data_IF_478438076394
#
_entry.id   IF_478438076394
#
_cell.length_a   1.000
_cell.length_b   1.000
_cell.length_c   1.000
_cell.angle_alpha   90.00
_cell.angle_beta   90.00
_cell.angle_gamma   90.00
#
_symmetry.space_group_name_H-M   'P 1'
#
loop_
_entity.id
_entity.type
_entity.pdbx_description
1 polymer ?
#
# COMPACT_ATOMS: atom_id res chain seq x y z
N UNK A 1 -7.48 -6.48 -23.75
CA UNK A 1 -6.41 -6.01 -24.89
C UNK A 1 -5.71 -4.71 -24.44
N UNK A 2 -5.97 -3.16 -23.60
CA UNK A 2 -6.13 -2.52 -23.78
C UNK A 2 -4.02 -2.24 -23.36
N UNK A 3 -4.09 -3.27 -22.04
CA UNK A 3 -2.61 -3.39 -21.03
C UNK A 3 -1.85 -4.00 -22.13
N UNK A 4 -2.19 -5.09 -22.88
CA UNK A 4 -1.26 -5.89 -24.12
C UNK A 4 -0.73 -4.84 -25.46
N UNK A 5 -1.77 -3.53 -25.34
CA UNK A 5 -1.24 -2.46 -26.35
C UNK A 5 -0.33 -1.29 -25.76
N UNK A 6 -0.56 -1.07 -24.34
CA UNK A 6 0.72 -0.17 -23.66
C UNK A 6 1.35 -1.36 -23.74
N UNK A 7 1.69 -2.32 -22.88
CA UNK A 7 2.83 -2.97 -23.53
C UNK A 7 3.58 -3.32 -24.35
N UNK A 8 3.29 -3.12 -25.42
CA UNK A 8 3.69 -3.29 -26.69
C UNK A 8 4.23 -2.21 -27.24
N UNK A 9 3.67 -1.10 -26.73
CA UNK A 9 3.67 0.29 -27.20
C UNK A 9 4.88 0.90 -26.28
N UNK A 10 4.96 0.82 -25.34
CA UNK A 10 5.91 1.20 -24.52
C UNK A 10 7.87 -0.20 -24.61
N UNK A 11 7.30 -1.03 -25.33
CA UNK A 11 8.30 -2.19 -25.43
C UNK A 11 9.04 -1.20 -26.64
N UNK A 12 8.24 -0.94 -27.42
CA UNK A 12 8.66 -0.76 -28.90
C UNK A 12 9.32 1.03 -29.02
N UNK A 13 8.55 1.76 -28.37
CA UNK A 13 9.25 2.89 -27.70
C UNK A 13 10.82 3.02 -27.06
N UNK A 14 10.59 2.14 -26.24
CA UNK A 14 11.75 1.96 -25.29
C UNK A 14 13.32 0.91 -25.89
N UNK A 15 12.60 0.46 -27.31
CA UNK A 15 14.00 -0.28 -28.00
C UNK A 15 14.16 0.78 -29.69
N UNK A 16 12.88 1.80 -29.67
CA UNK A 16 13.19 3.02 -30.09
C UNK A 16 14.44 4.00 -29.90
N UNK A 17 13.70 4.31 -28.64
CA UNK A 17 14.64 5.53 -28.25
C UNK A 17 15.89 5.27 -27.29
N UNK A 18 16.03 3.92 -26.79
CA UNK A 18 17.03 3.40 -25.75
C UNK A 18 18.12 2.63 -26.52
N UNK A 19 18.99 3.15 -27.68
CA UNK A 19 19.80 2.26 -27.69
C UNK A 19 20.34 0.94 -26.72
N UNK A 20 20.50 1.13 -25.32
CA UNK A 20 21.49 0.46 -24.64
C UNK A 20 19.94 -0.77 -24.13
N UNK A 21 18.62 -0.31 -24.50
CA UNK A 21 17.82 -1.68 -24.55
C UNK A 21 18.08 -2.83 -25.14
N UNK A 22 19.04 -3.53 -24.53
CA UNK A 22 18.92 -5.54 -24.94
C UNK A 22 18.05 -6.16 -24.35
N UNK A 23 17.32 -7.15 -25.13
CA UNK A 23 16.33 -8.19 -24.08
C UNK A 23 17.83 -8.90 -23.81
N UNK A 24 17.22 -9.09 -22.14
CA UNK A 24 19.06 -9.95 -21.62
C UNK A 24 19.01 -11.02 -21.86
N UNK A 25 19.82 -11.66 -22.70
CA UNK A 25 20.26 -13.19 -22.97
C UNK A 25 19.68 -14.12 -22.09
N UNK A 26 19.39 -15.16 -21.83
CA UNK A 26 19.23 -15.94 -20.65
C UNK A 26 20.53 -16.60 -20.48
N UNK A 27 21.62 -16.43 -21.03
CA UNK A 27 23.20 -17.02 -20.91
C UNK A 27 23.63 -15.93 -19.78
N UNK A 28 23.09 -14.81 -19.94
CA UNK A 28 23.93 -13.54 -19.19
C UNK A 28 23.01 -13.44 -17.44
N UNK A 29 22.30 -14.41 -17.00
CA UNK A 29 21.31 -13.97 -15.84
C UNK A 29 21.92 -14.92 -14.67
N UNK A 30 22.64 -14.41 -14.07
CA UNK A 30 23.19 -15.22 -12.64
C UNK A 30 22.42 -15.24 -11.99
N UNK A 31 22.40 -16.60 -11.35
CA UNK A 31 21.12 -17.33 -10.74
C UNK A 31 21.43 -17.03 -9.34
N UNK A 32 22.57 -16.17 -8.87
CA UNK A 32 22.44 -15.39 -7.89
C UNK A 32 22.14 -14.34 -7.48
N UNK A 33 21.75 -13.56 -8.43
CA UNK A 33 20.68 -12.20 -8.53
C UNK A 33 19.20 -12.87 -9.24
N UNK A 34 18.98 -14.00 -9.98
CA UNK A 34 17.83 -14.55 -10.41
C UNK A 34 17.46 -15.33 -8.89
N UNK A 35 17.97 -15.71 -7.79
CA UNK A 35 17.59 -16.46 -6.58
C UNK A 35 17.09 -15.09 -5.48
N UNK A 36 17.72 -13.99 -5.52
CA UNK A 36 17.46 -12.82 -4.62
C UNK A 36 16.49 -12.19 -5.57
N UNK A 37 16.41 -11.77 -6.27
CA UNK A 37 14.52 -11.32 -7.04
C UNK A 37 13.70 -11.89 -6.45
N UNK A 38 13.87 -13.59 -7.04
CA UNK A 38 12.18 -14.16 -6.80
C UNK A 38 12.04 -14.43 -5.34
N UNK A 39 13.68 -14.14 -4.21
CA UNK A 39 13.08 -14.38 -3.04
C UNK A 39 12.35 -12.98 -2.45
N UNK A 40 12.75 -11.98 -2.89
CA UNK A 40 12.07 -10.46 -2.41
C UNK A 40 10.87 -10.80 -3.56
N UNK A 41 10.66 -10.92 -4.54
CA UNK A 41 8.89 -10.85 -5.11
C UNK A 41 7.97 -11.86 -4.41
N UNK A 42 8.62 -12.94 -4.23
CA UNK A 42 8.02 -14.45 -3.26
C UNK A 42 7.60 -13.75 -2.22
N UNK A 43 7.93 -12.89 -1.12
CA UNK A 43 7.87 -12.32 -0.07
C UNK A 43 6.95 -10.88 -0.08
N UNK A 44 7.19 -10.67 -1.20
CA UNK A 44 6.00 -9.29 -1.34
C UNK A 44 4.82 -9.50 -2.12
N UNK A 45 4.88 -10.73 -2.57
CA UNK A 45 3.18 -11.32 -3.46
C UNK A 45 2.68 -11.69 -2.29
N UNK A 46 3.31 -12.64 -1.08
CA UNK A 46 3.13 -12.87 0.08
C UNK A 46 2.15 -11.67 1.03
N UNK A 47 2.77 -10.85 1.22
CA UNK A 47 2.33 -9.53 1.81
C UNK A 47 1.45 -9.30 1.33
N UNK A 48 1.22 -8.98 0.02
CA UNK A 48 0.31 -8.46 -0.95
C UNK A 48 -1.28 -9.94 -0.92
N UNK A 49 -1.10 -10.79 -0.71
CA UNK A 49 -1.94 -12.20 -0.80
C UNK A 49 -2.47 -12.11 0.76
N UNK A 50 -1.64 -11.91 1.79
CA UNK A 50 -2.25 -11.72 3.28
C UNK A 50 -3.15 -10.44 3.31
N UNK A 51 -2.31 -9.57 2.71
CA UNK A 51 -3.78 -8.20 2.69
C UNK A 51 -4.83 -8.44 1.68
N UNK A 52 -4.79 -8.93 1.14
CA UNK A 52 -6.21 -9.05 -0.26
C UNK A 52 -7.11 -10.09 0.82
N UNK A 53 -6.53 -11.23 1.62
CA UNK A 53 -7.09 -12.28 2.23
C UNK A 53 -7.52 -11.74 3.11
N UNK A 54 -6.93 -10.65 3.75
CA UNK A 54 -7.99 -10.05 5.05
C UNK A 54 -8.98 -9.01 4.44
N UNK A 55 -8.79 -8.31 4.01
CA UNK A 55 -10.04 -7.28 2.88
C UNK A 55 -11.05 -8.34 2.30
N UNK A 56 -10.77 -9.53 1.71
CA UNK A 56 -12.01 -10.49 1.37
C UNK A 56 -12.66 -11.09 1.92
N UNK A 57 -11.48 -11.59 3.14
CA UNK A 57 -11.92 -12.70 3.81
C UNK A 57 -13.14 -11.67 4.93
N UNK A 58 -13.20 -10.22 5.53
CA UNK A 58 -13.63 -9.21 5.86
C UNK A 58 -15.11 -9.25 5.70
N UNK A 59 -15.15 -9.17 3.97
CA UNK A 59 -16.04 -8.88 3.26
C UNK A 59 -17.34 -10.33 3.28
N UNK A 60 -16.78 -11.55 2.80
CA UNK A 60 -16.91 -12.71 3.36
C UNK A 60 -18.18 -13.02 4.51
N UNK A 61 -17.17 -12.64 5.60
CA UNK A 61 -17.59 -12.68 7.18
C UNK A 61 -19.02 -11.88 7.63
N UNK A 62 -18.49 -10.56 7.19
CA UNK A 62 -19.93 -9.78 7.17
C UNK A 62 -21.10 -10.00 6.39
N UNK A 63 -20.48 -10.54 5.13
CA UNK A 63 -21.72 -10.75 4.00
C UNK A 63 -22.53 -12.00 4.71
N UNK A 64 -22.11 -13.29 4.94
CA UNK A 64 -22.05 -14.63 5.63
C UNK A 64 -23.38 -14.15 6.85
N UNK A 65 -22.56 -13.62 7.81
CA UNK A 65 -23.25 -13.03 9.20
C UNK A 65 -24.49 -12.50 9.02
N UNK A 66 -23.95 -11.14 8.86
CA UNK A 66 -24.42 -9.78 9.00
C UNK A 66 -25.40 -9.18 7.84
N UNK A 67 -25.51 -9.89 6.41
CA UNK A 67 -25.93 -10.02 5.25
C UNK A 67 -25.48 -8.55 4.59
N UNK A 68 -25.94 -8.33 3.22
CA UNK A 68 -25.55 -7.24 1.84
C UNK A 68 -25.55 -6.02 2.69
N UNK A 69 -26.14 -5.76 3.46
CA UNK A 69 -26.35 -4.47 4.20
C UNK A 69 -25.05 -3.77 4.75
N UNK A 70 -24.70 -4.74 5.57
CA UNK A 70 -23.72 -4.31 6.31
C UNK A 70 -21.82 -4.33 5.82
N UNK A 71 -22.05 -5.46 4.67
CA UNK A 71 -21.02 -5.58 3.81
C UNK A 71 -21.21 -4.10 2.45
N UNK A 72 -21.99 -3.80 1.79
CA UNK A 72 -22.50 -2.64 1.15
C UNK A 72 -21.36 -1.00 2.39
N UNK A 73 -21.75 -1.29 3.23
CA UNK A 73 -21.13 -0.39 4.68
C UNK A 73 -19.80 -0.14 4.46
N UNK A 74 -19.65 -1.75 4.96
CA UNK A 74 -17.93 -1.77 5.14
C UNK A 74 -17.55 -1.40 3.66
N UNK A 75 -17.89 -1.98 2.43
CA UNK A 75 -17.54 -1.55 1.13
C UNK A 75 -17.30 -0.24 1.35
N UNK A 76 -18.14 0.96 1.54
CA UNK A 76 -18.04 2.29 1.36
C UNK A 76 -17.05 2.89 1.80
N UNK A 77 -16.80 2.26 3.43
CA UNK A 77 -15.78 2.78 4.12
C UNK A 77 -14.69 2.51 4.27
N UNK A 78 -14.36 1.42 2.88
CA UNK A 78 -13.06 0.98 2.12
C UNK A 78 -12.82 1.87 1.08
N UNK A 79 -13.69 2.61 0.61
CA UNK A 79 -13.76 3.56 -0.64
C UNK A 79 -13.23 4.42 -0.25
N UNK A 80 -13.56 5.24 1.23
CA UNK A 80 -13.52 6.66 1.97
C UNK A 80 -12.32 6.44 2.60
N UNK A 81 -11.55 5.09 3.08
CA UNK A 81 -9.69 5.33 3.44
C UNK A 81 -9.21 5.03 2.39
N UNK A 82 -9.44 4.47 1.68
CA UNK A 82 -8.85 4.35 0.24
C UNK A 82 -8.17 5.46 -0.31
N UNK A 83 -9.47 6.62 -0.65
CA UNK A 83 -9.27 7.50 -0.96
C UNK A 83 -8.58 8.48 -0.40
N UNK A 84 -8.50 8.84 1.35
CA UNK A 84 -7.97 9.25 1.94
C UNK A 84 -6.70 8.98 2.18
N UNK A 85 -5.92 7.83 2.33
CA UNK A 85 -4.82 6.90 2.06
C UNK A 85 -4.29 7.26 0.78
N UNK A 86 -4.97 7.51 -0.15
CA UNK A 86 -3.72 7.79 -1.44
C UNK A 86 -3.27 9.73 -0.85
N UNK A 87 -3.70 10.38 -0.03
CA UNK A 87 -2.70 11.60 -0.05
C UNK A 87 -1.17 11.11 0.70
N UNK A 88 -1.40 10.09 1.64
CA UNK A 88 -0.60 9.71 2.35
C UNK A 88 0.88 8.18 2.02
N UNK A 89 -0.11 7.80 0.70
CA UNK A 89 1.10 7.10 -0.34
C UNK A 89 1.76 7.85 -1.43
N UNK A 90 1.12 9.27 -1.68
CA UNK A 90 2.45 10.22 -2.30
C UNK A 90 3.19 10.70 -1.61
N UNK A 91 3.53 10.88 -0.45
CA UNK A 91 4.18 10.94 0.03
C UNK A 91 5.64 10.37 0.33
N UNK A 92 5.24 9.18 0.61
CA UNK A 92 5.84 7.77 0.56
C UNK A 92 6.46 7.43 -1.08
N UNK A 93 5.63 7.59 -1.72
CA UNK A 93 6.25 7.52 -3.04
C UNK A 93 7.59 8.51 -3.66
N UNK A 94 7.34 10.16 -2.86
CA UNK A 94 8.21 10.43 -3.49
C UNK A 94 9.46 10.34 -2.48
N UNK A 95 9.41 10.15 -1.16
CA UNK A 95 10.36 9.90 -0.50
C UNK A 95 11.48 8.53 -0.18
N UNK A 96 10.53 7.28 -1.05
CA UNK A 96 11.18 6.04 -0.87
C UNK A 96 12.48 5.58 -1.44
N UNK A 97 12.49 6.17 -3.00
CA UNK A 97 13.33 6.22 -3.83
C UNK A 97 14.52 7.47 -2.57
N UNK A 98 14.47 7.96 -1.98
CA UNK A 98 15.66 8.87 -1.76
C UNK A 98 16.32 7.89 -0.15
N UNK A 99 15.53 7.20 0.22
CA UNK A 99 15.28 5.75 1.66
C UNK A 99 16.35 5.37 1.07
N UNK A 100 15.84 4.51 -0.36
CA UNK A 100 16.64 3.26 -1.22
C UNK A 100 18.16 3.50 -1.33
N UNK A 101 18.12 4.96 -2.23
CA UNK A 101 19.59 5.98 -2.05
C UNK A 101 20.50 5.51 -1.05
N UNK A 102 20.06 6.30 -0.17
CA UNK A 102 20.32 6.11 1.14
C UNK A 102 20.99 4.95 1.78
N UNK A 103 20.35 4.10 1.74
CA UNK A 103 20.47 2.41 2.41
C UNK A 103 21.59 2.05 1.26
N UNK A 104 21.84 2.27 -0.09
CA UNK A 104 22.80 1.32 -0.97
C UNK A 104 23.94 2.24 -0.77
N UNK A 105 23.81 4.06 -0.48
CA UNK A 105 25.12 4.61 -0.53
C UNK A 105 25.69 3.69 1.59
N UNK A 106 25.30 3.29 2.11
CA UNK A 106 25.64 3.25 3.28
C UNK A 106 25.65 3.72 4.23
N UNK A 107 24.45 4.98 3.90
CA UNK A 107 24.66 5.93 4.81
C UNK A 107 23.12 5.71 5.76
N UNK A 108 23.40 4.85 6.61
CA UNK A 108 22.19 4.11 7.30
C UNK A 108 21.26 5.05 8.34
N UNK A 109 22.39 5.89 9.13
CA UNK A 109 21.66 6.97 9.61
C UNK A 109 20.54 7.83 8.59
N UNK A 110 20.75 8.42 7.77
CA UNK A 110 20.07 8.96 7.33
C UNK A 110 18.99 8.22 6.48
N UNK A 111 19.12 7.23 5.83
CA UNK A 111 18.28 6.17 5.79
C UNK A 111 17.26 6.02 6.81
N UNK A 112 16.99 5.86 8.08
CA UNK A 112 16.17 6.03 9.05
C UNK A 112 15.95 7.17 9.48
N UNK A 113 16.41 8.46 9.40
CA UNK A 113 15.82 9.65 9.51
C UNK A 113 14.73 10.17 8.62
N UNK A 114 15.20 9.59 7.11
CA UNK A 114 14.30 9.89 6.21
C UNK A 114 13.16 8.91 6.03
N UNK A 115 13.28 7.20 6.51
CA UNK A 115 12.01 7.10 7.12
C UNK A 115 11.20 7.15 8.34
N UNK A 116 11.67 7.97 9.38
CA UNK A 116 11.15 8.37 10.20
C UNK A 116 10.27 9.57 9.85
N UNK A 117 11.02 10.51 9.14
CA UNK A 117 10.29 11.73 8.59
C UNK A 117 9.29 11.38 7.52
N UNK A 118 9.40 10.53 6.35
CA UNK A 118 8.03 9.79 5.68
C UNK A 118 7.21 9.29 6.98
N UNK A 119 7.18 8.72 7.59
CA UNK A 119 5.80 8.35 8.77
C UNK A 119 5.24 9.54 9.49
N UNK A 120 6.62 10.55 10.03
CA UNK A 120 5.51 11.69 10.75
C UNK A 120 4.97 12.75 9.25
N UNK A 121 5.65 12.66 8.19
CA UNK A 121 4.18 13.74 7.01
C UNK A 121 3.50 13.40 6.45
N UNK A 122 4.03 11.41 6.08
CA UNK A 122 2.95 10.76 5.87
C UNK A 122 1.14 10.91 7.36
N UNK A 123 1.57 10.50 8.67
CA UNK A 123 0.79 10.59 10.19
C UNK A 123 -0.36 12.26 9.81
N UNK A 124 0.82 13.51 9.50
CA UNK A 124 0.05 15.15 9.57
C UNK A 124 -0.89 14.83 8.27
N UNK A 125 -0.43 14.34 6.85
CA UNK A 125 -1.20 14.51 6.17
C UNK A 125 -2.18 13.88 6.01
N UNK A 126 -2.21 12.82 6.48
CA UNK A 126 -3.71 11.84 6.51
C UNK A 126 -4.28 12.09 7.82
N UNK A 127 -3.90 13.04 9.05
CA UNK A 127 -4.59 13.18 9.86
C UNK A 127 -5.59 14.69 9.96
N UNK A 128 -4.47 15.42 9.55
CA UNK A 128 -5.22 16.94 8.89
C UNK A 128 -6.58 16.55 7.92
N UNK A 129 -6.90 15.55 7.39
CA UNK A 129 -7.91 14.97 6.44
C UNK A 129 -9.09 14.06 6.70
N UNK A 130 -8.48 13.42 7.92
CA UNK A 130 -8.77 12.20 8.42
C UNK A 130 -9.70 12.66 9.49
N UNK A 131 -9.33 13.51 10.26
CA UNK A 131 -10.39 14.18 11.55
C UNK A 131 -11.24 14.60 11.20
N UNK A 132 -11.10 16.04 10.25
CA UNK A 132 -12.34 16.45 9.96
C UNK A 132 -13.30 15.72 8.98
N UNK A 133 -12.71 14.53 8.33
CA UNK A 133 -13.67 13.95 8.11
C UNK A 133 -14.12 12.67 8.88
N UNK A 134 -13.63 12.52 9.76
CA UNK A 134 -14.14 11.67 10.97
C UNK A 134 -15.28 12.01 11.71
N UNK A 135 -15.05 13.91 12.26
CA UNK A 135 -16.06 14.87 12.74
C UNK A 135 -17.27 14.93 12.04
N UNK A 136 -17.22 14.93 10.80
CA UNK A 136 -18.20 15.14 9.98
C UNK A 136 -18.95 13.96 8.85
N UNK A 137 -18.24 13.00 9.94
CA UNK A 137 -18.85 12.07 8.35
C UNK A 137 -20.17 11.61 8.33
N UNK A 138 -21.29 11.62 8.95
CA UNK A 138 -22.76 11.60 8.61
C UNK A 138 -22.97 13.17 7.63
N UNK A 139 -22.54 13.92 7.84
CA UNK A 139 -23.07 14.94 6.67
C UNK A 139 -22.39 14.71 5.18
N UNK A 140 -20.96 14.37 4.92
CA UNK A 140 -20.52 13.77 4.08
C UNK A 140 -20.99 12.60 3.14
N UNK A 141 -21.09 12.06 4.14
CA UNK A 141 -21.79 9.92 3.30
C UNK A 141 -23.09 10.70 2.89
N UNK A 142 -23.87 11.60 3.46
CA UNK A 142 -25.32 12.06 3.12
C UNK A 142 -25.36 13.11 1.90
N UNK A 143 -24.47 13.38 1.67
CA UNK A 143 -24.06 14.93 0.27
C UNK A 143 -23.55 13.43 -0.77
N UNK A 144 -22.99 12.27 -0.38
CA UNK A 144 -22.44 11.16 -1.18
C UNK A 144 -22.97 10.54 -2.02
N UNK A 145 -24.22 10.07 -0.88
CA UNK A 145 -25.08 8.63 -1.02
C UNK A 145 -25.90 9.62 -1.03
N UNK A 146 -27.32 8.81 -1.65
CA UNK A 146 -28.62 9.21 -2.05
C UNK A 146 -29.16 8.41 -0.76
N UNK A 147 -28.58 6.97 -0.20
CA UNK A 147 -29.20 6.24 0.74
C UNK A 147 -27.85 5.76 1.77
N UNK A 148 -27.63 6.16 3.24
CA UNK A 148 -26.74 5.97 4.06
C UNK A 148 -26.86 4.60 4.40
N UNK A 149 -26.13 3.47 3.95
CA UNK A 149 -26.48 2.32 4.69
C UNK A 149 -26.50 2.16 6.39
N UNK A 150 -26.99 2.07 7.43
CA UNK A 150 -27.04 1.50 8.40
C UNK A 150 -25.93 1.36 8.76
N UNK A 151 -24.80 1.27 9.78
CA UNK A 151 -23.60 1.36 10.43
C UNK A 151 -22.32 1.64 9.40
N UNK A 152 -22.96 2.83 8.24
CA UNK A 152 -21.35 3.50 6.71
C UNK A 152 -20.65 4.18 8.16
N UNK A 153 -21.63 5.30 8.36
CA UNK A 153 -20.73 6.10 9.52
C UNK A 153 -19.68 5.68 10.43
N UNK A 154 -20.18 4.77 11.30
CA UNK A 154 -19.15 4.24 12.22
C UNK A 154 -18.27 3.26 11.34
N UNK A 155 -18.40 2.47 10.59
CA UNK A 155 -17.72 1.71 9.39
C UNK A 155 -16.61 2.88 9.15
N UNK A 156 -16.92 3.79 8.48
CA UNK A 156 -16.43 5.07 7.92
C UNK A 156 -14.66 5.74 8.93
N UNK A 157 -16.11 5.76 10.71
CA UNK A 157 -15.14 6.66 11.39
C UNK A 157 -13.89 5.28 11.83
N UNK A 158 -14.08 4.30 12.34
CA UNK A 158 -13.32 3.15 13.02
C UNK A 158 -12.04 2.78 11.57
N UNK A 159 -12.30 2.31 10.35
CA UNK A 159 -11.50 2.67 9.47
C UNK A 159 -10.64 3.29 9.47
N UNK A 160 -10.80 4.68 9.61
CA UNK A 160 -10.27 6.12 9.32
C UNK A 160 -9.58 6.24 10.50
N UNK A 161 -9.84 5.81 11.68
CA UNK A 161 -8.87 5.73 12.68
C UNK A 161 -8.11 4.83 12.47
N UNK A 162 -7.89 3.30 12.30
CA UNK A 162 -7.45 2.11 11.78
C UNK A 162 -6.20 2.62 10.99
N UNK A 163 -6.42 3.47 9.93
CA UNK A 163 -5.47 4.09 9.03
C UNK A 163 -4.70 4.98 9.60
N UNK A 164 -5.09 5.97 10.58
CA UNK A 164 -4.16 7.01 11.31
C UNK A 164 -3.24 5.94 12.08
N UNK A 165 -3.38 5.06 12.67
CA UNK A 165 -2.58 3.91 13.69
C UNK A 165 -1.57 3.30 12.81
N UNK A 166 -1.95 2.79 11.54
CA UNK A 166 -1.01 2.27 10.25
C UNK A 166 -0.25 2.98 9.71
N UNK A 167 -0.11 4.27 9.68
CA UNK A 167 0.65 5.27 9.24
C UNK A 167 1.66 5.52 10.26
N UNK A 168 1.20 5.52 11.70
CA UNK A 168 2.55 5.67 12.40
C UNK A 168 4.05 4.93 12.08
N UNK A 169 3.39 3.32 11.24
CA UNK A 169 4.64 2.36 11.27
C UNK A 169 4.97 2.42 9.87
N UNK A 170 4.69 2.97 9.04
CA UNK A 170 4.75 2.85 7.26
C UNK A 170 6.44 3.12 7.91
N UNK A 171 7.11 4.16 7.95
CA UNK A 171 8.38 4.72 7.40
C UNK A 171 9.11 2.99 7.80
N UNK A 172 9.04 2.08 9.01
CA UNK A 172 9.48 1.14 9.19
C UNK A 172 9.42 0.04 8.43
N UNK A 173 8.23 0.08 7.24
CA UNK A 173 8.08 -0.65 6.34
C UNK A 173 8.98 -0.22 5.28
N UNK A 174 9.30 0.79 4.89
CA UNK A 174 9.95 1.44 4.34
C UNK A 174 11.63 1.53 4.54
N UNK A 175 11.96 1.43 5.30
CA UNK A 175 13.12 1.09 6.11
C UNK A 175 13.55 -0.33 5.74
N UNK A 176 12.98 -1.21 6.54
CA UNK A 176 12.96 -2.86 5.99
C UNK A 176 12.82 -3.28 4.84
N UNK A 177 12.51 -2.59 3.65
CA UNK A 177 12.65 -2.85 2.15
C UNK A 177 13.63 -2.63 1.64
N UNK A 178 14.47 -1.26 2.46
CA UNK A 178 15.18 -0.70 1.94
C UNK A 178 16.43 -1.48 2.08
N UNK A 179 16.52 -2.22 3.35
CA UNK A 179 17.68 -3.37 3.52
C UNK A 179 17.57 -4.44 3.33
N UNK A 180 16.14 -4.89 2.50
CA UNK A 180 15.74 -5.98 1.83
C UNK A 180 16.31 -7.24 2.15
N UNK A 181 15.93 -7.34 3.79
CA UNK A 181 15.73 -8.18 4.79
C UNK A 181 14.30 -8.18 5.39
N UNK A 182 13.73 -8.58 4.61
CA UNK A 182 12.17 -8.36 3.79
C UNK A 182 11.47 -9.48 4.76
N UNK A 183 12.36 -11.00 4.70
CA UNK A 183 10.90 -12.20 5.36
C UNK A 183 10.36 -12.31 6.48
N UNK A 184 11.30 -11.88 7.94
CA UNK A 184 10.53 -12.03 8.58
C UNK A 184 9.98 -11.20 9.17
N UNK A 185 10.33 -9.60 8.85
CA UNK A 185 9.44 -8.66 9.10
C UNK A 185 8.02 -8.94 8.29
N UNK A 186 7.84 -9.55 7.11
CA UNK A 186 6.92 -9.88 6.50
C UNK A 186 5.86 -10.75 7.17
N UNK A 187 6.77 -11.99 7.16
CA UNK A 187 6.00 -12.80 7.99
C UNK A 187 5.25 -12.48 9.07
N UNK A 188 6.09 -12.19 10.36
CA UNK A 188 5.81 -11.82 11.62
C UNK A 188 4.75 -10.86 11.06
N UNK A 189 4.76 -9.41 11.02
CA UNK A 189 3.99 -8.32 10.57
C UNK A 189 2.52 -9.01 9.66
N UNK A 190 3.02 -9.02 8.57
CA UNK A 190 1.82 -9.45 7.62
C UNK A 190 0.68 -10.95 8.37
N UNK A 191 1.61 -11.35 9.02
CA UNK A 191 0.82 -12.54 9.71
C UNK A 191 -0.03 -12.43 11.08
N UNK A 192 0.17 -11.06 11.76
CA UNK A 192 -0.14 -10.64 12.73
C UNK A 192 -1.39 -9.75 12.63
N UNK A 193 -1.06 -9.07 11.13
CA UNK A 193 -2.32 -7.92 10.77
C UNK A 193 -3.30 -8.90 9.47
N UNK A 194 -2.92 -10.37 9.55
CA UNK A 194 -4.00 -10.88 8.88
C UNK A 194 -5.26 -11.49 10.32
N UNK A 195 -4.93 -11.93 11.45
CA UNK A 195 -5.44 -12.24 12.46
C UNK A 195 -5.80 -11.46 13.20
#
# INVERSE_FOLDING_TARGET
CISIFNLLAFVIYAAIKFPEFHLPKLQELDKQYIKGLSNFAGWTIYSAGCVIARNQGISIVLNLFYGTIVNSAYGIAQQVSGAVQFLSTSILNAMNPQIMKAEGAGERQKMLRLSESASKYAFLLLALVAIPLIAEMDTILRLWLDEVPEYAVMFCQLILVAALCDQMSVGLTSANQAIGKIRTYNMIFYTLKLC
#
